data_IF_014821197666
#
_entry.id   IF_014821197666
#
_cell.length_a   1.000
_cell.length_b   1.000
_cell.length_c   1.000
_cell.angle_alpha   90.00
_cell.angle_beta   90.00
_cell.angle_gamma   90.00
#
_symmetry.space_group_name_H-M   'P 1'
#
loop_
_entity.id
_entity.type
_entity.pdbx_description
1 polymer ?
#
# COMPACT_ATOMS: atom_id res chain seq x y z
N UNK A 1 18.76 10.63 0.13
CA UNK A 1 18.81 9.71 -0.96
C UNK A 1 16.68 9.59 -0.95
N UNK A 2 16.51 9.70 -1.81
CA UNK A 2 14.34 9.67 -2.29
C UNK A 2 14.71 8.80 -3.28
N UNK A 3 14.10 7.07 -2.71
CA UNK A 3 14.02 6.46 -3.66
C UNK A 3 11.87 5.69 -3.79
N UNK A 4 11.33 5.98 -4.92
CA UNK A 4 10.16 5.89 -4.97
C UNK A 4 9.54 5.08 -5.71
N UNK A 5 8.30 4.66 -5.68
CA UNK A 5 8.03 3.26 -6.47
C UNK A 5 7.21 3.90 -7.26
N UNK A 6 6.54 3.12 -8.54
CA UNK A 6 5.90 3.33 -9.78
C UNK A 6 4.11 3.68 -9.46
N UNK A 7 3.50 2.96 -8.48
CA UNK A 7 2.28 3.22 -8.14
C UNK A 7 1.68 4.51 -7.97
N UNK A 8 2.02 5.54 -7.53
CA UNK A 8 2.49 6.45 -7.56
C UNK A 8 3.23 7.73 -7.33
N UNK A 9 3.62 7.20 -8.83
CA UNK A 9 4.45 8.16 -9.10
C UNK A 9 5.09 9.52 -9.23
N UNK A 10 3.73 10.34 -8.81
CA UNK A 10 3.68 11.74 -8.56
C UNK A 10 3.52 11.82 -7.14
N UNK A 11 2.60 11.35 -6.44
CA UNK A 11 2.82 11.64 -4.82
C UNK A 11 3.73 10.83 -3.51
N UNK A 12 4.20 9.94 -4.06
CA UNK A 12 5.05 9.71 -3.42
C UNK A 12 6.98 10.24 -3.25
N UNK A 13 7.25 10.89 -4.73
CA UNK A 13 8.00 12.29 -4.68
C UNK A 13 7.92 12.96 -3.74
N UNK A 14 6.71 13.46 -3.90
CA UNK A 14 6.11 14.94 -2.65
C UNK A 14 6.34 14.79 -1.27
N UNK A 15 5.93 13.21 -0.78
CA UNK A 15 5.97 12.36 0.65
C UNK A 15 7.31 13.02 0.79
N UNK A 16 8.26 12.73 0.14
CA UNK A 16 9.85 12.46 0.55
C UNK A 16 10.89 13.81 0.40
N UNK A 17 10.53 14.33 -0.91
CA UNK A 17 11.67 15.25 -1.76
C UNK A 17 10.74 16.48 -0.81
N UNK A 18 9.73 16.56 -1.08
CA UNK A 18 9.02 18.03 -0.71
C UNK A 18 9.41 18.51 0.93
N UNK A 19 9.27 17.56 1.80
CA UNK A 19 9.72 17.63 3.96
C UNK A 19 11.48 18.20 3.53
N UNK A 20 12.08 17.05 2.93
CA UNK A 20 13.31 16.98 2.80
C UNK A 20 14.25 18.37 2.35
N UNK A 21 13.74 19.10 1.38
CA UNK A 21 13.90 20.38 0.54
C UNK A 21 13.32 21.69 1.65
N UNK A 22 12.19 21.07 2.50
CA UNK A 22 11.69 22.26 3.01
C UNK A 22 11.99 22.76 4.42
N UNK A 23 12.86 21.07 4.88
CA UNK A 23 14.05 20.91 5.95
C UNK A 23 15.21 21.87 5.33
N UNK A 24 15.45 22.11 4.41
CA UNK A 24 16.94 22.96 4.03
C UNK A 24 17.77 21.56 3.59
N UNK A 25 17.70 20.37 3.36
CA UNK A 25 18.72 19.48 2.84
C UNK A 25 18.30 19.28 0.95
N UNK A 26 19.31 18.74 0.82
CA UNK A 26 19.63 18.45 -0.95
C UNK A 26 19.31 17.14 -0.66
N UNK A 27 19.06 17.09 -2.45
CA UNK A 27 18.07 15.32 -2.85
C UNK A 27 18.56 14.88 -3.83
N UNK A 28 19.32 13.68 -3.51
CA UNK A 28 19.62 12.87 -4.74
C UNK A 28 18.24 11.84 -4.97
N UNK A 29 17.36 12.07 -6.15
CA UNK A 29 16.24 11.23 -6.21
C UNK A 29 16.39 9.92 -7.25
N UNK A 30 16.09 9.14 -6.90
CA UNK A 30 15.78 7.90 -8.00
C UNK A 30 14.04 7.02 -7.65
N UNK A 31 13.71 7.71 -9.38
CA UNK A 31 12.30 7.51 -9.43
C UNK A 31 12.64 5.79 -9.76
N UNK A 32 11.13 5.24 -9.83
CA UNK A 32 10.90 3.97 -10.76
C UNK A 32 11.09 4.03 -11.75
N UNK A 33 11.85 3.00 -12.63
CA UNK A 33 12.45 2.78 -13.66
C UNK A 33 11.09 2.52 -14.73
N UNK A 34 9.98 2.13 -14.02
CA UNK A 34 9.03 1.99 -14.45
C UNK A 34 8.28 3.47 -15.02
N UNK A 35 8.45 4.36 -14.20
CA UNK A 35 7.69 5.66 -14.28
C UNK A 35 8.92 6.82 -14.08
N UNK A 36 9.73 6.36 -14.95
CA UNK A 36 11.05 7.27 -15.02
C UNK A 36 10.69 9.08 -15.24
N UNK A 37 9.88 8.58 -16.57
CA UNK A 37 9.50 10.33 -17.21
C UNK A 37 8.83 10.97 -16.51
N UNK A 38 7.29 10.34 -15.34
CA UNK A 38 6.87 11.03 -14.36
C UNK A 38 8.06 11.45 -13.43
N UNK A 39 9.27 10.80 -12.67
CA UNK A 39 9.94 11.36 -12.12
C UNK A 39 10.54 12.77 -12.21
N UNK A 40 10.84 11.96 -13.72
CA UNK A 40 11.74 13.63 -14.43
C UNK A 40 11.08 14.62 -14.60
N UNK A 41 9.70 14.23 -15.14
CA UNK A 41 8.66 16.15 -15.21
C UNK A 41 8.16 16.44 -13.93
N UNK A 42 8.63 15.88 -12.68
CA UNK A 42 8.23 16.07 -11.17
C UNK A 42 9.49 16.46 -10.70
N UNK A 43 10.66 16.48 -11.09
CA UNK A 43 11.92 17.01 -10.80
C UNK A 43 12.19 18.52 -11.80
N UNK A 44 11.49 17.98 -13.00
CA UNK A 44 12.72 19.43 -13.60
C UNK A 44 11.06 20.33 -13.34
N UNK A 45 10.09 20.27 -12.86
CA UNK A 45 9.30 21.77 -12.03
C UNK A 45 9.54 21.90 -10.86
N UNK A 46 10.01 21.07 -10.07
CA UNK A 46 11.18 21.71 -8.93
C UNK A 46 12.33 22.71 -8.94
N UNK A 47 13.06 22.11 -10.03
CA UNK A 47 14.43 22.65 -10.34
C UNK A 47 14.30 23.71 -10.95
N UNK A 48 12.65 24.25 -11.95
CA UNK A 48 12.52 25.58 -12.07
C UNK A 48 13.16 26.52 -11.24
N UNK A 49 12.76 26.48 -10.13
CA UNK A 49 12.50 27.37 -9.15
C UNK A 49 13.75 27.09 -8.25
N UNK A 50 14.43 26.04 -7.58
CA UNK A 50 15.43 25.06 -6.88
C UNK A 50 16.66 25.83 -7.17
N UNK A 51 17.93 26.40 -6.16
CA UNK A 51 19.20 26.65 -6.58
C UNK A 51 19.61 25.02 -7.70
N UNK A 52 20.87 25.55 -8.09
CA UNK A 52 21.26 24.02 -8.88
C UNK A 52 22.02 23.44 -7.85
N UNK A 53 22.06 21.56 -8.03
CA UNK A 53 22.24 20.82 -7.58
C UNK A 53 21.88 20.37 -5.97
N UNK A 54 20.73 21.23 -6.15
CA UNK A 54 19.77 20.85 -4.89
C UNK A 54 19.22 19.70 -4.51
N UNK A 55 18.24 19.46 -6.35
CA UNK A 55 17.38 18.04 -6.61
C UNK A 55 18.47 17.70 -7.79
N UNK A 56 18.44 16.43 -7.62
CA UNK A 56 19.43 15.69 -8.56
C UNK A 56 18.20 14.08 -8.79
N UNK A 57 18.21 14.33 -10.05
CA UNK A 57 17.45 12.85 -10.81
C UNK A 57 18.68 12.00 -10.74
N UNK A 58 18.41 10.67 -10.33
CA UNK A 58 19.11 9.30 -11.12
C UNK A 58 18.17 8.21 -11.66
N UNK A 59 18.24 8.08 -12.62
CA UNK A 59 17.77 7.42 -13.93
C UNK A 59 17.94 5.81 -13.58
N UNK A 60 17.66 4.93 -13.29
CA UNK A 60 17.85 3.50 -13.57
C UNK A 60 17.40 2.41 -12.55
N UNK A 61 17.33 1.20 -12.61
CA UNK A 61 16.78 0.48 -11.66
C UNK A 61 18.11 0.18 -10.39
N UNK A 62 17.93 -1.76 -10.22
CA UNK A 62 18.44 -1.88 -8.85
C UNK A 62 19.69 -1.52 -8.67
N UNK A 63 20.88 -1.39 -9.48
CA UNK A 63 21.65 -1.22 -9.27
C UNK A 63 22.14 0.72 -8.93
N UNK A 64 21.27 1.16 -9.31
CA UNK A 64 21.36 2.99 -9.38
C UNK A 64 20.60 2.80 -7.47
N UNK A 65 19.87 2.31 -7.30
CA UNK A 65 19.30 2.17 -5.92
C UNK A 65 19.84 1.47 -5.21
N UNK A 66 21.02 0.85 -5.27
CA UNK A 66 22.16 0.09 -3.99
C UNK A 66 23.17 1.18 -3.77
N UNK A 67 23.60 1.38 -5.44
CA UNK A 67 24.51 2.87 -5.45
C UNK A 67 24.43 3.91 -4.51
N UNK A 68 23.00 4.65 -4.57
CA UNK A 68 22.41 5.61 -3.77
C UNK A 68 22.47 5.16 -1.91
N UNK A 69 21.76 3.84 -2.02
CA UNK A 69 21.84 3.32 -0.28
C UNK A 69 23.35 3.27 0.39
N UNK A 70 24.39 3.01 -0.95
CA UNK A 70 25.55 2.42 -0.31
C UNK A 70 26.34 4.70 -0.13
N UNK A 71 25.77 5.30 -1.17
CA UNK A 71 26.51 6.63 -0.70
C UNK A 71 26.88 6.90 0.39
N UNK A 72 27.43 8.48 0.25
CA UNK A 72 27.55 9.11 1.68
C UNK A 72 26.22 9.44 2.22
N UNK A 73 25.15 9.81 1.48
CA UNK A 73 23.86 10.55 2.29
C UNK A 73 23.51 10.11 3.20
N UNK A 74 23.32 11.21 4.20
CA UNK A 74 22.66 11.03 5.89
C UNK A 74 21.51 9.86 6.03
N UNK A 75 20.27 10.16 4.40
CA UNK A 75 19.54 9.76 4.98
C UNK A 75 19.15 8.98 3.50
N UNK A 76 18.17 7.90 4.28
CA UNK A 76 17.77 6.97 2.94
C UNK A 76 15.96 7.45 3.61
N UNK A 77 15.11 7.72 2.38
CA UNK A 77 13.76 7.57 2.63
C UNK A 77 13.12 6.62 1.17
N UNK A 78 12.53 5.69 1.54
CA UNK A 78 11.82 4.54 0.18
C UNK A 78 10.89 4.44 0.86
N UNK A 79 9.95 3.87 -0.36
CA UNK A 79 8.47 3.54 -0.46
C UNK A 79 9.03 2.33 -1.48
N UNK A 80 8.42 0.87 -1.27
CA UNK A 80 8.84 0.10 -1.75
C UNK A 80 8.12 -1.38 -1.08
N UNK A 81 9.12 -2.65 -2.02
CA UNK A 81 8.53 -3.61 -1.34
C UNK A 81 9.35 -3.95 0.07
N UNK A 82 8.46 -5.11 1.11
CA UNK A 82 9.18 -5.60 1.85
C UNK A 82 11.00 -5.59 2.29
N UNK A 83 11.44 -6.66 1.40
CA UNK A 83 12.42 -7.07 0.87
C UNK A 83 13.64 -6.42 0.56
N UNK A 84 13.47 -4.91 0.15
CA UNK A 84 14.14 -3.71 -0.15
C UNK A 84 14.27 -2.96 0.90
N UNK A 85 13.03 -2.80 2.13
CA UNK A 85 13.28 -2.23 2.92
C UNK A 85 14.11 -3.16 3.69
N UNK A 86 13.97 -3.78 4.16
CA UNK A 86 15.02 -4.86 5.03
C UNK A 86 16.40 -4.80 4.58
N UNK A 87 16.86 -4.91 2.90
CA UNK A 87 18.07 -4.53 2.40
C UNK A 87 18.88 -2.87 2.94
N UNK A 88 17.65 -2.00 2.23
CA UNK A 88 18.60 -0.70 3.05
C UNK A 88 18.49 -0.34 4.14
N UNK A 89 17.80 -1.35 5.52
CA UNK A 89 18.07 -1.49 6.50
C UNK A 89 19.46 -1.64 6.79
N UNK A 90 20.33 -3.06 6.84
CA UNK A 90 21.02 -3.85 6.48
C UNK A 90 22.44 -2.25 6.04
N UNK A 91 22.34 -2.43 4.86
CA UNK A 91 23.24 -1.16 4.32
C UNK A 91 23.38 0.08 5.47
N UNK A 92 22.26 0.63 5.63
CA UNK A 92 22.06 1.59 6.80
C UNK A 92 22.83 1.75 8.20
N UNK A 93 22.94 0.53 8.48
CA UNK A 93 23.17 0.20 10.15
C UNK A 93 24.76 0.40 9.80
N UNK A 94 25.50 -0.07 8.82
CA UNK A 94 27.04 0.21 8.61
C UNK A 94 27.45 1.50 9.15
N UNK A 95 26.76 2.50 8.20
CA UNK A 95 27.04 3.89 8.63
C UNK A 95 25.97 4.53 9.91
N UNK A 96 25.16 4.47 10.32
CA UNK A 96 24.31 4.69 10.96
C UNK A 96 23.46 5.81 10.39
N UNK A 97 22.88 5.19 8.97
CA UNK A 97 22.32 6.47 8.49
C UNK A 97 20.61 6.00 8.81
N UNK A 98 20.39 7.23 8.48
CA UNK A 98 18.60 7.11 9.32
C UNK A 98 17.83 6.85 7.73
N UNK A 99 16.67 6.35 8.70
CA UNK A 99 16.02 5.75 7.30
C UNK A 99 14.29 6.12 7.28
N UNK A 100 14.02 6.25 6.59
CA UNK A 100 11.97 6.17 6.52
C UNK A 100 11.73 5.29 5.26
N UNK A 101 10.77 4.30 6.25
CA UNK A 101 10.53 3.22 4.89
C UNK A 101 8.93 3.07 5.28
N UNK A 102 8.28 3.22 4.25
CA UNK A 102 7.16 2.94 3.89
C UNK A 102 6.89 1.82 2.87
N UNK A 103 6.40 0.87 3.59
CA UNK A 103 6.66 -0.60 2.39
C UNK A 103 5.22 -1.33 2.38
N UNK A 104 5.18 -2.61 2.19
CA UNK A 104 4.13 -3.50 1.72
C UNK A 104 2.87 -3.34 2.64
N UNK A 105 1.64 -3.47 2.58
CA UNK A 105 0.85 -4.05 2.74
C UNK A 105 0.36 -5.54 2.93
N UNK A 106 -0.86 -6.06 3.83
CA UNK A 106 -1.34 -7.25 3.52
C UNK A 106 -2.93 -7.32 4.12
N UNK A 107 -3.22 -5.93 3.71
CA UNK A 107 -4.75 -4.84 4.61
C UNK A 107 -5.58 -5.63 4.63
N UNK A 108 -6.26 -6.38 5.90
CA UNK A 108 -7.59 -6.82 6.26
C UNK A 108 -8.47 -5.66 6.16
N UNK A 109 -9.81 -6.11 5.41
CA UNK A 109 -11.24 -5.53 6.01
C UNK A 109 -11.95 -6.52 7.12
N UNK A 110 -12.86 -6.22 8.23
CA UNK A 110 -13.58 -6.69 8.86
C UNK A 110 -15.37 -6.11 8.73
N UNK A 111 -16.24 -7.02 8.45
CA UNK A 111 -17.51 -6.55 7.81
C UNK A 111 -18.22 -7.37 8.95
N UNK A 112 -18.49 -6.41 10.02
CA UNK A 112 -19.60 -6.86 11.16
C UNK A 112 -21.19 -6.81 10.42
N UNK A 113 -21.94 -7.83 11.54
CA UNK A 113 -22.88 -8.17 11.98
C UNK A 113 -24.28 -7.01 11.20
N UNK A 114 -23.96 -5.61 11.81
CA UNK A 114 -24.61 -4.19 10.99
C UNK A 114 -24.05 -3.59 10.37
N UNK A 115 -23.31 -4.12 9.71
CA UNK A 115 -22.85 -3.04 8.69
C UNK A 115 -23.41 -3.02 7.72
N UNK A 116 -23.31 -1.83 6.96
CA UNK A 116 -24.14 -1.51 5.59
C UNK A 116 -23.69 -1.97 4.60
N UNK A 117 -23.88 -3.09 4.08
CA UNK A 117 -23.01 -4.16 3.34
C UNK A 117 -23.19 -4.18 1.99
N UNK A 118 -24.13 -2.64 1.44
CA UNK A 118 -24.03 -2.30 -0.02
C UNK A 118 -22.52 -1.20 0.22
N UNK A 119 -22.70 -0.40 1.13
CA UNK A 119 -21.66 0.19 1.46
C UNK A 119 -20.19 -0.34 1.66
N UNK A 120 -19.97 -1.74 2.27
CA UNK A 120 -18.56 -2.18 2.46
C UNK A 120 -18.64 -2.71 0.81
N UNK A 121 -19.43 -3.40 0.49
CA UNK A 121 -19.05 -4.09 -0.49
C UNK A 121 -18.48 -3.19 -2.04
N UNK A 122 -18.99 -1.74 -2.16
CA UNK A 122 -18.44 -0.97 -3.06
C UNK A 122 -16.98 -0.73 -2.46
N UNK A 123 -17.00 0.23 -1.05
CA UNK A 123 -15.82 0.17 -0.54
C UNK A 123 -14.68 -1.18 -0.73
N UNK A 124 -14.96 -2.29 -0.39
CA UNK A 124 -14.35 -3.58 -0.63
C UNK A 124 -13.64 -3.65 -2.57
N UNK A 125 -14.33 -3.87 -3.32
CA UNK A 125 -14.20 -3.20 -4.78
C UNK A 125 -13.46 -2.00 -4.84
N UNK A 126 -13.88 -1.22 -4.85
CA UNK A 126 -12.88 -0.03 -4.98
C UNK A 126 -11.41 0.15 -4.14
N UNK A 127 -11.08 -0.18 -2.79
CA UNK A 127 -10.06 -0.42 -2.66
C UNK A 127 -9.24 -1.81 -3.19
N UNK A 128 -9.79 -2.19 -3.10
CA UNK A 128 -9.29 -4.23 -3.81
C UNK A 128 -8.67 -3.50 -5.31
N UNK A 129 -9.37 -2.67 -6.07
CA UNK A 129 -9.43 -2.84 -7.56
C UNK A 129 -8.95 -1.58 -8.22
N UNK A 130 -9.12 -0.50 -7.72
CA UNK A 130 -8.23 0.68 -8.00
C UNK A 130 -6.92 0.41 -8.14
N UNK A 131 -6.55 0.95 -9.55
CA UNK A 131 -5.36 1.13 -9.82
C UNK A 131 -4.59 -0.31 -10.18
N UNK A 132 -5.66 -0.92 -10.40
CA UNK A 132 -5.52 -2.27 -10.68
C UNK A 132 -4.74 -3.19 -9.08
N UNK A 133 -5.04 -2.88 -8.43
CA UNK A 133 -5.02 -3.23 -6.74
C UNK A 133 -4.00 -2.78 -6.38
N UNK A 134 -2.77 -1.97 -7.31
CA UNK A 134 -1.52 -1.86 -7.10
C UNK A 134 -1.17 -0.62 -6.09
N UNK A 135 -2.02 -1.43 -4.64
CA UNK A 135 -1.98 0.02 -3.96
C UNK A 135 -1.44 -0.55 -2.33
N UNK A 136 -0.49 0.17 -1.52
CA UNK A 136 0.23 -0.25 -0.91
C UNK A 136 -1.10 -0.69 0.38
N UNK A 137 -2.11 0.40 0.96
CA UNK A 137 -2.99 -0.37 1.34
C UNK A 137 -4.31 -0.27 0.79
N UNK A 138 -4.58 -1.49 -0.32
CA UNK A 138 -5.12 -2.49 -0.80
C UNK A 138 -5.89 -3.14 -0.11
N UNK A 139 -7.05 -3.11 0.04
CA UNK A 139 -8.13 -4.23 0.40
C UNK A 139 -7.52 -5.82 0.01
N UNK A 140 -7.05 -6.92 0.37
CA UNK A 140 -6.39 -8.03 0.35
C UNK A 140 -6.81 -9.40 0.73
N UNK A 141 -7.61 -8.97 2.16
CA UNK A 141 -8.45 -10.10 2.65
C UNK A 141 -9.43 -9.09 3.37
N UNK A 142 -10.28 -10.41 3.26
CA UNK A 142 -11.86 -9.59 3.64
C UNK A 142 -12.21 -10.48 4.74
N UNK A 143 -12.61 -10.46 5.86
CA UNK A 143 -13.47 -11.11 6.91
C UNK A 143 -14.15 -10.99 7.52
N UNK A 144 -15.52 -11.27 6.82
CA UNK A 144 -16.79 -11.23 6.77
C UNK A 144 -17.42 -12.12 7.57
N UNK A 145 -18.54 -11.76 8.49
CA UNK A 145 -19.69 -12.57 9.99
C UNK A 145 -20.51 -13.29 8.88
N UNK A 146 -20.29 -14.30 9.16
CA UNK A 146 -21.55 -15.63 8.51
C UNK A 146 -22.47 -15.01 8.67
N UNK A 147 -23.21 -14.10 9.32
CA UNK A 147 -24.80 -13.61 9.48
C UNK A 147 -24.86 -12.53 8.24
N UNK A 148 -23.99 -12.21 7.56
CA UNK A 148 -24.10 -11.50 6.52
C UNK A 148 -23.66 -11.93 5.20
N UNK A 149 -22.39 -12.73 4.74
CA UNK A 149 -21.39 -13.42 3.95
C UNK A 149 -22.25 -13.10 2.71
N UNK A 150 -23.30 -14.13 2.97
CA UNK A 150 -24.20 -14.33 1.51
C UNK A 150 -24.44 -13.10 0.62
N UNK A 151 -24.81 -12.20 1.36
CA UNK A 151 -25.20 -10.80 1.16
C UNK A 151 -23.97 -10.10 0.80
N UNK A 152 -22.75 -10.08 1.24
CA UNK A 152 -21.57 -9.22 0.88
C UNK A 152 -20.96 -9.46 -0.49
N UNK A 153 -20.85 -11.17 -0.56
CA UNK A 153 -20.23 -12.09 -1.31
C UNK A 153 -20.97 -11.74 -2.68
N UNK A 154 -22.44 -11.54 -3.08
CA UNK A 154 -22.85 -11.34 -4.00
C UNK A 154 -23.19 -10.04 -4.53
N UNK A 155 -23.01 -8.44 -3.63
CA UNK A 155 -22.85 -7.74 -3.86
C UNK A 155 -21.62 -7.41 -4.40
N UNK A 156 -20.30 -8.04 -3.81
CA UNK A 156 -18.94 -7.38 -4.17
C UNK A 156 -18.86 -8.42 -5.54
N UNK A 157 -19.27 -9.39 -6.01
CA UNK A 157 -19.27 -10.11 -6.87
C UNK A 157 -20.09 -9.81 -7.89
N UNK A 158 -20.76 -9.20 -7.84
CA UNK A 158 -22.07 -8.25 -8.60
C UNK A 158 -20.98 -7.10 -9.15
N UNK A 159 -20.73 -6.41 -8.24
CA UNK A 159 -19.52 -5.18 -8.89
C UNK A 159 -18.33 -5.58 -9.75
N UNK A 160 -17.56 -6.29 -8.81
CA UNK A 160 -16.82 -6.65 -9.73
C UNK A 160 -16.87 -7.35 -11.18
N UNK A 161 -17.55 -8.28 -11.00
CA UNK A 161 -18.44 -8.34 -12.70
C UNK A 161 -18.61 -7.57 -13.44
N UNK A 162 -19.49 -6.33 -13.18
CA UNK A 162 -19.37 -5.11 -13.73
C UNK A 162 -18.22 -4.51 -14.50
N UNK A 163 -16.96 -4.46 -13.50
CA UNK A 163 -15.77 -3.24 -14.05
C UNK A 163 -15.59 -3.59 -15.42
N UNK A 164 -15.30 -2.40 -16.12
CA UNK A 164 -14.57 -2.72 -17.06
C UNK A 164 -13.49 -2.52 -17.49
N UNK A 165 -12.35 -3.22 -17.58
CA UNK A 165 -11.26 -3.54 -18.26
C UNK A 165 -10.37 -3.04 -19.06
N UNK A 166 -9.74 -2.26 -19.48
CA UNK A 166 -8.84 -1.58 -20.90
C UNK A 166 -7.49 -0.46 -20.22
N UNK A 167 -7.50 -0.06 -21.58
CA UNK A 167 -6.95 1.17 -21.55
C UNK A 167 -7.04 2.72 -20.74
N UNK A 168 -6.70 3.22 -19.92
CA UNK A 168 -6.93 4.33 -19.54
C UNK A 168 -7.31 5.84 -20.05
N UNK A 169 -6.92 5.69 -21.27
CA UNK A 169 -7.39 6.79 -22.65
C UNK A 169 -8.71 6.24 -22.92
N UNK A 170 -9.39 5.06 -22.56
CA UNK A 170 -10.94 4.81 -22.88
C UNK A 170 -12.06 5.01 -21.13
N UNK A 171 -12.88 5.13 -21.42
CA UNK A 171 -13.61 5.21 -20.35
C UNK A 171 -13.89 3.39 -19.85
N UNK A 172 -12.78 3.40 -18.20
CA UNK A 172 -12.55 2.00 -17.77
C UNK A 172 -12.66 2.50 -17.08
N UNK A 173 -13.02 1.29 -15.72
CA UNK A 173 -12.76 1.34 -14.75
C UNK A 173 -11.26 0.85 -13.79
N UNK A 174 -10.58 -0.02 -14.49
CA UNK A 174 -9.43 -0.67 -14.01
C UNK A 174 -8.58 -0.42 -15.32
N UNK A 175 -7.29 0.11 -15.29
CA UNK A 175 -6.32 -0.11 -16.16
C UNK A 175 -5.37 -1.51 -16.27
N UNK A 176 -4.05 -1.25 -16.82
CA UNK A 176 -2.63 -2.41 -16.85
C UNK A 176 -2.48 -2.81 -15.88
N UNK A 177 -2.04 -3.98 -15.64
CA UNK A 177 -0.68 -3.87 -14.49
C UNK A 177 0.56 -3.39 -14.76
N UNK A 178 1.20 -3.16 -14.52
CA UNK A 178 2.65 -2.54 -14.51
C UNK A 178 3.35 -2.88 -16.14
N UNK A 179 4.12 -3.89 -15.41
CA UNK A 179 4.39 -4.73 -16.19
C UNK A 179 4.23 -6.52 -16.33
N UNK A 180 4.75 -7.09 -17.03
CA UNK A 180 4.04 -8.81 -17.45
C UNK A 180 4.13 -9.23 -15.96
N UNK A 181 5.96 -9.44 -15.68
CA UNK A 181 6.07 -9.92 -14.10
C UNK A 181 5.13 -9.53 -13.18
N UNK A 182 4.78 -8.27 -12.62
CA UNK A 182 3.72 -8.26 -11.60
C UNK A 182 2.61 -8.71 -12.23
N UNK A 183 2.13 -9.06 -14.12
CA UNK A 183 0.60 -9.68 -14.18
C UNK A 183 1.09 -10.91 -13.58
N UNK A 184 2.01 -11.77 -13.95
CA UNK A 184 2.13 -13.06 -13.53
C UNK A 184 2.20 -13.73 -12.12
N UNK A 185 3.11 -12.85 -11.27
CA UNK A 185 2.35 -12.96 -9.74
C UNK A 185 1.62 -12.72 -9.52
N UNK A 186 0.43 -12.01 -9.96
CA UNK A 186 -1.22 -12.05 -9.40
C UNK A 186 -1.54 -13.40 -9.71
N UNK A 187 -1.37 -13.76 -10.96
CA UNK A 187 -2.16 -14.82 -11.73
C UNK A 187 -1.67 -16.25 -11.12
N UNK A 188 -0.41 -16.66 -10.91
CA UNK A 188 0.46 -17.32 -10.01
C UNK A 188 -0.27 -17.35 -8.82
N UNK A 189 -0.40 -16.18 -8.19
CA UNK A 189 -1.19 -16.49 -7.01
C UNK A 189 -2.77 -16.90 -6.85
N UNK A 190 -3.38 -16.63 -8.05
CA UNK A 190 -5.05 -16.72 -8.40
C UNK A 190 -5.05 -18.32 -8.42
N UNK A 191 -3.97 -19.01 -9.13
CA UNK A 191 -3.74 -20.04 -9.83
C UNK A 191 -3.39 -21.42 -8.47
N UNK A 192 -2.78 -20.60 -7.35
CA UNK A 192 -2.46 -21.39 -6.60
C UNK A 192 -3.58 -21.06 -5.58
N UNK A 193 -4.07 -20.20 -5.15
CA UNK A 193 -5.41 -20.64 -4.17
C UNK A 193 -6.84 -21.32 -4.88
N UNK A 194 -6.72 -21.76 -5.90
CA UNK A 194 -7.65 -22.10 -6.48
C UNK A 194 -7.56 -23.57 -6.75
N UNK A 195 -6.44 -23.96 -6.58
CA UNK A 195 -5.86 -25.36 -6.77
C UNK A 195 -5.85 -25.75 -5.15
N UNK A 196 -5.25 -24.63 -4.68
CA UNK A 196 -5.82 -24.82 -2.57
C UNK A 196 -7.05 -25.12 -2.38
N UNK A 197 -8.00 -25.00 -3.10
CA UNK A 197 -9.51 -24.90 -3.14
C UNK A 197 -10.04 -23.75 -2.70
N UNK A 198 -9.49 -22.42 -3.00
CA UNK A 198 -10.58 -21.23 -3.05
C UNK A 198 -11.38 -21.23 -4.26
N UNK A 199 -12.70 -20.64 -3.91
CA UNK A 199 -13.46 -20.69 -5.00
C UNK A 199 -13.31 -19.08 -5.90
N UNK A 200 -13.59 -19.19 -7.19
CA UNK A 200 -13.22 -17.98 -7.81
C UNK A 200 -14.80 -17.41 -7.86
N UNK A 201 -15.34 -16.54 -7.13
CA UNK A 201 -16.80 -15.80 -7.32
C UNK A 201 -16.54 -14.95 -8.47
N UNK A 202 -15.98 -14.11 -8.28
CA UNK A 202 -15.84 -13.25 -10.00
C UNK A 202 -14.43 -13.39 -10.58
N UNK A 203 -14.18 -13.09 -11.76
CA UNK A 203 -12.68 -13.00 -12.16
C UNK A 203 -12.30 -14.67 -12.78
N UNK A 204 -11.08 -14.78 -11.79
CA UNK A 204 -9.78 -15.61 -12.41
C UNK A 204 -9.08 -15.25 -12.68
N UNK A 205 -8.11 -16.08 -13.85
CA UNK A 205 -6.95 -15.51 -14.80
C UNK A 205 -7.03 -15.24 -15.78
N UNK A 206 -8.42 -14.91 -15.79
CA UNK A 206 -8.35 -13.85 -17.55
C UNK A 206 -7.76 -13.03 -17.45
N UNK A 207 -7.01 -12.67 -18.77
CA UNK A 207 -6.14 -11.62 -18.83
C UNK A 207 -5.87 -10.86 -20.29
N UNK A 208 -5.78 -10.12 -20.77
CA UNK A 208 -5.22 -9.78 -22.14
C UNK A 208 -3.79 -8.31 -22.15
N UNK A 209 -3.16 -8.89 -22.52
CA UNK A 209 -2.17 -8.34 -22.21
C UNK A 209 -1.02 -8.53 -20.93
N UNK A 210 -1.47 -7.17 -20.39
CA UNK A 210 -1.46 -6.57 -18.85
C UNK A 210 -2.58 -6.41 -18.14
N UNK A 211 -4.07 -6.65 -18.94
CA UNK A 211 -4.87 -6.09 -18.51
C UNK A 211 -5.30 -7.54 -17.77
N UNK A 212 -5.68 -7.34 -16.36
CA UNK A 212 -5.95 -8.29 -15.55
C UNK A 212 -7.14 -8.19 -15.01
N UNK A 213 -8.11 -9.25 -15.52
CA UNK A 213 -9.82 -9.07 -15.27
C UNK A 213 -9.77 -9.04 -13.10
N UNK A 214 -11.03 -8.26 -12.35
CA UNK A 214 -11.24 -8.08 -11.50
C UNK A 214 -11.41 -9.39 -10.87
N UNK A 215 -10.81 -9.90 -9.48
CA UNK A 215 -11.16 -11.45 -8.98
C UNK A 215 -11.27 -11.48 -7.34
N UNK A 216 -12.79 -11.78 -7.39
CA UNK A 216 -12.81 -12.41 -6.34
C UNK A 216 -12.86 -13.61 -5.60
N UNK A 217 -12.04 -14.30 -4.64
CA UNK A 217 -12.13 -15.35 -4.21
C UNK A 217 -12.40 -15.58 -2.76
N UNK A 218 -13.56 -16.54 -2.88
CA UNK A 218 -13.91 -17.04 -1.93
C UNK A 218 -13.21 -18.38 -1.28
N UNK A 219 -13.59 -18.40 -0.01
CA UNK A 219 -13.33 -19.78 0.82
C UNK A 219 -11.47 -19.73 0.89
N UNK A 220 -10.93 -18.49 1.27
CA UNK A 220 -9.58 -18.28 1.45
C UNK A 220 -9.26 -18.85 2.67
N UNK A 221 -8.16 -19.91 2.89
CA UNK A 221 -7.60 -20.43 3.99
C UNK A 221 -6.60 -19.73 4.04
N UNK A 222 -6.24 -19.74 5.30
CA UNK A 222 -4.43 -18.97 5.89
C UNK A 222 -3.38 -19.64 5.71
N UNK A 223 -3.17 -20.58 5.08
CA UNK A 223 -2.49 -21.25 5.02
C UNK A 223 -1.66 -21.02 3.38
N UNK A 224 -2.69 -20.44 2.02
CA UNK A 224 -2.78 -20.08 1.21
C UNK A 224 -2.01 -19.20 1.00
N UNK A 225 -0.74 -18.95 0.26
CA UNK A 225 0.38 -17.68 -0.02
C UNK A 225 -1.07 -16.85 -0.75
N UNK A 226 -1.34 -16.31 -0.85
CA UNK A 226 -2.62 -15.01 -1.57
C UNK A 226 -3.29 -15.04 -0.20
N UNK A 227 -3.31 -15.17 1.04
CA UNK A 227 -3.73 -14.60 2.46
C UNK A 227 -2.37 -14.07 3.53
N UNK A 228 -1.13 -14.59 2.83
CA UNK A 228 -0.20 -14.47 4.11
C UNK A 228 0.99 -13.51 2.67
N UNK A 229 1.28 -13.62 1.31
CA UNK A 229 1.95 -13.00 0.18
C UNK A 229 1.29 -11.49 -0.28
N UNK A 230 1.76 -10.15 -0.47
CA UNK A 230 1.03 -9.04 -0.82
C UNK A 230 1.05 -9.62 -2.02
N UNK A 231 -0.51 -9.39 -2.78
CA UNK A 231 -0.52 -10.07 -4.19
C UNK A 231 -0.40 -8.80 -5.16
N UNK A 232 -0.75 -7.13 -4.30
CA UNK A 232 -0.51 -6.21 -5.06
C UNK A 232 -0.99 -6.01 -6.77
N UNK A 233 -2.03 -6.32 -6.80
CA UNK A 233 -3.05 -6.81 -7.97
C UNK A 233 -4.41 -6.77 -7.82
N UNK A 234 -5.51 -6.85 -9.08
CA UNK A 234 -7.03 -6.57 -8.68
C UNK A 234 -7.56 -7.53 -8.16
N UNK A 235 -7.53 -8.46 -6.77
CA UNK A 235 -7.80 -9.52 -5.96
C UNK A 235 -8.31 -9.27 -4.58
N UNK A 236 -9.33 -9.50 -4.69
CA UNK A 236 -10.18 -9.34 -2.99
C UNK A 236 -10.41 -11.02 -2.47
N UNK A 237 -9.59 -11.54 -1.58
CA UNK A 237 -10.11 -12.47 -1.15
C UNK A 237 -10.68 -12.45 0.20
N UNK A 238 -11.94 -13.05 -0.22
CA UNK A 238 -13.15 -13.00 1.60
C UNK A 238 -13.24 -14.45 1.94
N UNK A 239 -12.88 -14.47 3.32
CA UNK A 239 -13.01 -15.54 4.37
C UNK A 239 -14.04 -14.94 5.09
N UNK A 240 -14.95 -15.98 5.16
CA UNK A 240 -16.11 -16.38 6.04
C UNK A 240 -15.52 -16.45 7.48
N UNK A 241 -16.13 -15.64 8.56
CA UNK A 241 -15.78 -16.03 10.00
C UNK A 241 -16.62 -15.85 10.75
N UNK A 242 -16.92 -16.38 12.11
CA UNK A 242 -18.24 -16.93 13.17
C UNK A 242 -18.19 -16.02 14.33
N UNK A 243 -17.21 -15.20 14.35
CA UNK A 243 -17.12 -14.43 15.38
C UNK A 243 -16.14 -13.14 15.24
N UNK A 244 -16.38 -11.47 15.63
CA UNK A 244 -15.47 -10.76 15.63
C UNK A 244 -14.16 -10.95 16.32
N UNK A 245 -13.89 -12.07 17.57
CA UNK A 245 -12.79 -11.97 17.91
C UNK A 245 -11.94 -13.21 16.44
N UNK A 246 -12.38 -13.98 16.08
CA UNK A 246 -11.96 -15.31 14.99
C UNK A 246 -11.38 -13.47 14.02
N UNK A 247 -12.26 -13.26 13.58
CA UNK A 247 -12.04 -11.67 12.55
C UNK A 247 -10.99 -10.94 12.98
N UNK A 248 -11.17 -10.69 14.09
CA UNK A 248 -9.73 -9.48 14.57
C UNK A 248 -8.52 -10.74 14.56
N UNK A 249 -8.47 -11.91 15.17
CA UNK A 249 -7.04 -13.14 15.14
C UNK A 249 -6.83 -13.04 13.65
N UNK A 250 -7.81 -13.29 12.79
CA UNK A 250 -7.00 -13.74 11.50
C UNK A 250 -6.61 -11.96 10.91
N UNK A 251 -6.96 -11.33 11.29
CA UNK A 251 -6.55 -9.99 10.59
C UNK A 251 -5.47 -9.72 10.66
N UNK A 252 -5.00 -9.78 12.54
CA UNK A 252 -4.15 -9.48 12.91
C UNK A 252 -2.83 -10.69 12.76
N UNK A 253 -3.13 -12.05 11.92
CA UNK A 253 -2.01 -12.74 11.93
C UNK A 253 -1.49 -12.84 10.62
N UNK A 254 -0.50 -11.80 10.48
CA UNK A 254 0.08 -10.92 9.38
C UNK A 254 1.51 -10.53 10.12
N UNK A 255 2.51 -10.34 9.12
CA UNK A 255 3.33 -9.46 10.16
C UNK A 255 3.81 -8.17 8.97
N UNK A 256 2.49 -7.95 8.38
CA UNK A 256 2.18 -6.74 8.20
C UNK A 256 1.53 -5.66 9.02
N UNK A 257 1.27 -4.33 8.95
CA UNK A 257 0.31 -3.79 9.36
C UNK A 257 0.23 -2.12 9.00
N UNK A 258 0.15 -2.49 7.87
CA UNK A 258 0.18 -0.91 7.15
C UNK A 258 -1.09 0.13 7.06
N UNK A 259 -2.24 -0.45 7.01
CA UNK A 259 -3.59 -0.45 7.09
C UNK A 259 -4.58 -1.64 7.43
N UNK A 260 -5.87 -1.45 7.56
CA UNK A 260 -7.03 -1.93 8.13
C UNK A 260 -8.31 -1.53 7.99
N UNK A 261 -9.39 -1.80 7.90
CA UNK A 261 -10.69 -1.20 8.01
C UNK A 261 -11.92 -1.92 8.64
N UNK A 262 -12.59 -1.68 9.34
CA UNK A 262 -14.21 -2.22 9.85
C UNK A 262 -15.23 -1.75 9.45
N UNK A 263 -16.05 -2.29 8.96
CA UNK A 263 -17.08 -1.86 8.54
C UNK A 263 -18.41 -2.51 9.49
N UNK A 264 -19.29 -1.66 10.21
CA UNK A 264 -20.15 -2.11 11.07
C UNK A 264 -21.02 -0.59 11.61
N UNK A 265 -21.47 -1.04 12.21
CA UNK A 265 -22.69 0.15 12.39
C UNK A 265 -21.66 1.07 13.74
N UNK A 266 -22.48 2.44 12.90
CA UNK A 266 -21.95 3.65 13.35
C UNK A 266 -21.73 3.97 15.08
N UNK A 267 -20.56 4.18 15.87
CA UNK A 267 -20.93 4.35 17.06
C UNK A 267 -19.53 3.19 17.83
N UNK A 268 -19.50 3.00 18.77
CA UNK A 268 -18.61 3.14 20.18
C UNK A 268 -17.76 1.31 19.76
N UNK A 269 -19.21 0.38 19.30
CA UNK A 269 -18.78 -1.14 19.27
C UNK A 269 -17.65 -1.32 18.18
N UNK A 270 -17.84 -0.85 17.21
CA UNK A 270 -16.96 -0.54 15.82
C UNK A 270 -16.13 -0.04 16.38
N UNK A 271 -15.61 0.91 16.92
CA UNK A 271 -14.64 1.31 17.01
C UNK A 271 -13.70 1.00 17.88
N UNK A 272 -14.56 -0.12 18.48
CA UNK A 272 -13.65 -0.86 20.03
C UNK A 272 -13.43 -1.89 19.27
N UNK A 273 -13.77 -2.55 18.20
CA UNK A 273 -13.18 -3.62 17.53
C UNK A 273 -12.00 -3.13 16.82
N UNK A 274 -12.11 -1.93 15.91
CA UNK A 274 -10.88 -1.34 15.48
C UNK A 274 -9.74 -0.98 16.01
N UNK A 275 -9.95 -0.96 17.16
CA UNK A 275 -8.82 -0.57 18.40
C UNK A 275 -8.09 -1.90 18.73
N UNK A 276 -8.73 -3.46 18.17
CA UNK A 276 -7.93 -4.40 18.47
C UNK A 276 -7.21 -4.76 17.43
N UNK A 277 -6.84 -4.48 16.22
CA UNK A 277 -6.32 -4.26 14.97
C UNK A 277 -5.04 -3.55 15.30
N UNK A 278 -3.76 -4.47 14.89
CA UNK A 278 -2.37 -3.73 14.71
C UNK A 278 -1.81 -3.29 13.73
N UNK A 279 -2.29 -2.94 12.97
CA UNK A 279 -2.22 -1.91 11.90
C UNK A 279 -1.84 0.02 12.05
N UNK A 280 -1.18 0.22 11.68
CA UNK A 280 -0.76 1.69 11.89
C UNK A 280 -1.76 2.73 11.24
N UNK A 281 -2.18 2.71 10.41
CA UNK A 281 -3.85 3.28 9.79
C UNK A 281 -5.04 2.12 10.06
N UNK A 282 -6.17 2.50 10.71
CA UNK A 282 -7.52 2.33 10.75
C UNK A 282 -8.60 2.80 10.32
N UNK A 283 -9.20 2.44 9.53
CA UNK A 283 -10.50 3.10 8.99
C UNK A 283 -11.79 2.37 9.54
N UNK A 284 -12.17 2.95 10.25
CA UNK A 284 -14.21 2.86 10.47
C UNK A 284 -15.03 3.37 9.40
N UNK A 285 -15.47 2.28 8.71
CA UNK A 285 -16.54 2.76 7.69
C UNK A 285 -16.22 3.83 6.74
N UNK A 286 -14.69 3.78 6.33
CA UNK A 286 -14.27 4.31 5.60
C UNK A 286 -12.62 4.01 5.34
N UNK A 287 -12.22 4.45 4.36
CA UNK A 287 -10.51 4.16 3.88
C UNK A 287 -10.05 4.34 5.48
N UNK A 288 -8.42 3.65 5.30
CA UNK A 288 -7.62 3.88 6.50
C UNK A 288 -6.63 5.14 5.98
N UNK A 289 -5.31 5.79 7.04
CA UNK A 289 -5.43 6.71 6.37
C UNK A 289 -5.98 8.10 5.59
N UNK A 290 -5.22 9.17 5.79
CA UNK A 290 -5.33 10.19 5.09
C UNK A 290 -6.50 11.31 5.60
N UNK A 291 -6.80 11.39 6.95
CA UNK A 291 -6.78 12.74 7.85
C UNK A 291 -5.95 13.64 7.38
N UNK A 292 -6.82 15.08 7.25
CA UNK A 292 -5.82 16.10 7.24
C UNK A 292 -4.93 16.21 8.74
N UNK A 293 -3.48 16.58 8.38
CA UNK A 293 -2.62 16.43 9.84
C UNK A 293 -2.27 15.06 10.13
N UNK A 294 -2.84 14.02 9.65
CA UNK A 294 -2.63 12.96 10.41
C UNK A 294 -1.00 12.31 9.65
N UNK A 295 -0.17 11.23 10.35
CA UNK A 295 0.59 10.79 9.74
C UNK A 295 0.50 9.69 8.77
N UNK A 296 0.95 9.13 7.33
CA UNK A 296 0.93 8.19 6.96
C UNK A 296 1.84 7.28 7.93
N UNK A 297 1.50 5.79 8.55
CA UNK A 297 2.36 5.19 8.91
C UNK A 297 2.01 4.15 9.18
N UNK A 298 2.92 3.13 8.61
CA UNK A 298 2.86 1.25 8.71
C UNK A 298 3.28 0.82 10.46
N UNK A 299 2.36 0.04 10.66
CA UNK A 299 3.19 -1.12 11.76
C UNK A 299 4.15 -2.41 11.26
N UNK A 300 4.74 -2.51 11.96
CA UNK A 300 5.51 -4.23 11.94
C UNK A 300 6.25 -4.15 11.41
N UNK A 301 5.98 -5.24 10.06
CA UNK A 301 6.90 -4.67 8.96
C UNK A 301 6.40 -4.42 7.62
N UNK A 302 5.82 -2.81 7.88
CA UNK A 302 4.66 -2.52 6.56
C UNK A 302 5.79 -0.94 6.72
N UNK A 303 6.72 -0.81 7.79
CA UNK A 303 7.43 0.63 7.50
C UNK A 303 8.08 0.95 9.08
N UNK A 304 8.99 1.63 8.55
CA UNK A 304 9.68 2.50 10.09
C UNK A 304 9.81 3.94 9.47
N UNK A 305 9.68 4.91 10.54
CA UNK A 305 9.27 5.90 10.19
C UNK A 305 8.01 6.12 9.84
N UNK A 306 7.44 7.60 9.40
CA UNK A 306 6.45 7.90 8.87
C UNK A 306 6.23 8.71 8.02
N UNK A 307 5.22 9.33 7.10
CA UNK A 307 5.23 10.35 6.14
C UNK A 307 3.93 11.09 6.73
N UNK A 308 3.88 12.38 5.85
CA UNK A 308 2.70 13.57 5.50
C UNK A 308 3.08 14.05 7.50
N UNK A 309 2.05 14.80 7.49
CA UNK A 309 1.37 15.67 9.28
C UNK A 309 3.03 16.37 9.48
N UNK A 310 2.93 17.32 10.58
CA UNK A 310 4.09 17.92 10.53
C UNK A 310 5.07 16.83 11.33
N UNK A 311 5.05 15.70 11.82
CA UNK A 311 5.46 15.01 12.72
C UNK A 311 6.56 13.98 11.75
N UNK A 312 5.67 14.01 10.33
CA UNK A 312 6.37 12.90 9.52
C UNK A 312 7.15 14.13 8.86
N UNK A 313 7.52 15.18 8.66
CA UNK A 313 7.95 16.02 7.67
C UNK A 313 9.25 16.51 9.00
N UNK A 314 8.97 16.98 9.97
CA UNK A 314 10.47 16.42 11.15
C UNK A 314 11.26 15.37 11.53
N UNK A 315 10.90 14.59 10.85
CA UNK A 315 11.69 13.05 10.14
C UNK A 315 13.44 13.62 9.34
N UNK A 316 13.06 14.74 8.51
CA UNK A 316 13.98 15.08 7.78
C UNK A 316 14.80 16.33 8.05
N UNK A 317 14.56 16.45 9.32
CA UNK A 317 15.43 17.56 10.32
C UNK A 317 16.79 16.65 11.33
N UNK A 318 17.56 17.22 11.76
CA UNK A 318 18.30 16.63 12.64
C UNK A 318 18.10 17.63 14.05
N UNK A 319 17.50 17.16 14.83
CA UNK A 319 17.78 17.89 16.18
C UNK A 319 18.80 18.60 16.51
N UNK A 320 19.27 19.55 16.95
CA UNK A 320 20.45 20.38 17.25
C UNK A 320 20.01 21.20 18.41
N UNK A 321 20.62 21.00 19.67
CA UNK A 321 21.02 21.66 21.23
C UNK A 321 22.16 23.09 21.21
N UNK A 322 22.31 23.96 20.92
CA UNK A 322 23.10 25.05 21.24
C UNK A 322 23.04 25.45 22.67
N UNK A 323 23.97 25.61 23.48
CA UNK A 323 23.89 26.47 24.72
C UNK A 323 25.14 27.17 24.91
N UNK A 324 24.41 28.24 25.33
CA UNK A 324 25.18 29.67 25.60
C UNK A 324 25.42 30.10 26.98
N UNK A 325 26.22 30.53 27.02
CA UNK A 325 26.30 31.44 28.95
C UNK A 325 25.35 32.42 28.49
N UNK A 326 24.61 32.82 29.65
CA UNK A 326 24.07 33.85 29.58
C UNK A 326 24.49 35.51 30.06
#
# INVERSE_FOLDING_TARGET
>A
GAITPWNFPMSMPAWMVLPALAAGNTVVFKPSEETALCGQAYADVLNEVLPPDVLIVVHGADDQGKALVQSDVDMIAFTGSREVGKHIMREAAGTLKRVVLELGGKDPMLVLEHADIAKAAKFAAWNSFRNAGQVCVSTERIFVLDSVADEFEAALTDIASAMRVGNGADEVDIGPMVNARQRDHVLAQIDSAVAGGASVLAGGTGHHGNFVIPTVLGNVSEDMDIACVETFGPVACVTRVSSVDEAVAKANHTHFGLGAVVFGEDGADTAAVARRLTAGMIGVNRAAGGAVGTPWVGARQSGLGFHKSPDGHKQFTQARVLTTAL
#
